data_IF_586530263388
#
_entry.id   IF_586530263388
#
_cell.length_a   1.000
_cell.length_b   1.000
_cell.length_c   1.000
_cell.angle_alpha   90.00
_cell.angle_beta   90.00
_cell.angle_gamma   90.00
#
_symmetry.space_group_name_H-M   'P 1'
#
loop_
_entity.id
_entity.type
_entity.pdbx_description
1 polymer ?
#
# COMPACT_ATOMS: atom_id res chain seq x y z
N UNK A 1 -11.60 -16.73 -49.64
CA UNK A 1 -12.57 -18.15 -49.18
C UNK A 1 -12.57 -18.83 -50.32
N UNK A 2 -11.82 -19.85 -49.76
CA UNK A 2 -12.17 -21.91 -50.89
C UNK A 2 -13.56 -22.05 -50.75
N UNK A 3 -14.21 -21.65 -52.74
CA UNK A 3 -15.66 -21.91 -52.61
C UNK A 3 -15.54 -23.43 -52.17
N UNK A 4 -17.27 -23.74 -51.72
CA UNK A 4 -17.58 -25.87 -51.62
C UNK A 4 -16.97 -25.97 -53.42
N UNK A 5 -16.22 -27.09 -53.01
CA UNK A 5 -16.22 -27.71 -54.21
C UNK A 5 -17.49 -28.72 -54.45
N UNK A 6 -18.15 -28.70 -55.42
CA UNK A 6 -19.67 -29.65 -55.68
C UNK A 6 -19.21 -30.72 -56.26
N UNK A 7 -19.11 -31.97 -55.65
CA UNK A 7 -19.25 -33.35 -56.13
C UNK A 7 -20.59 -33.66 -57.16
N UNK A 8 -20.36 -34.60 -57.85
CA UNK A 8 -21.18 -35.29 -58.40
C UNK A 8 -22.13 -36.09 -57.48
N UNK A 9 -23.77 -36.19 -57.74
CA UNK A 9 -24.35 -36.98 -57.06
C UNK A 9 -23.68 -38.51 -56.88
N UNK A 10 -24.28 -39.40 -55.93
CA UNK A 10 -23.98 -41.01 -56.50
C UNK A 10 -24.77 -41.16 -57.88
N UNK A 11 -26.06 -40.34 -57.45
CA UNK A 11 -27.00 -40.83 -58.83
C UNK A 11 -27.05 -40.40 -60.02
N UNK A 12 -25.72 -39.85 -60.41
CA UNK A 12 -25.51 -38.91 -61.52
C UNK A 12 -24.62 -40.20 -62.32
N UNK A 13 -24.14 -41.09 -61.75
CA UNK A 13 -23.30 -42.16 -61.60
C UNK A 13 -24.26 -43.47 -62.68
N UNK A 14 -23.79 -43.63 -64.19
CA UNK A 14 -24.57 -44.73 -64.44
C UNK A 14 -24.45 -46.48 -63.64
N UNK A 15 -25.46 -47.29 -63.30
CA UNK A 15 -26.42 -47.36 -62.79
C UNK A 15 -25.67 -49.39 -62.96
N UNK A 16 -25.38 -49.10 -64.38
CA UNK A 16 -24.87 -50.83 -64.98
C UNK A 16 -23.80 -49.99 -65.91
N UNK A 17 -22.75 -51.03 -66.05
CA UNK A 17 -21.28 -50.52 -66.74
C UNK A 17 -21.18 -50.84 -68.16
N UNK A 18 -22.14 -52.02 -68.37
CA UNK A 18 -22.21 -53.02 -69.61
C UNK A 18 -23.30 -51.48 -71.07
N UNK A 19 -23.78 -50.89 -70.64
CA UNK A 19 -24.25 -50.64 -71.77
C UNK A 19 -23.42 -49.12 -72.05
N UNK A 20 -22.43 -49.00 -71.07
CA UNK A 20 -21.49 -47.43 -71.69
C UNK A 20 -20.48 -47.92 -72.79
N UNK A 21 -20.10 -46.49 -73.63
CA UNK A 21 -19.12 -46.93 -74.52
C UNK A 21 -16.95 -46.77 -73.02
N UNK A 22 -16.45 -47.64 -73.90
CA UNK A 22 -14.97 -47.89 -73.00
C UNK A 22 -14.83 -46.20 -72.37
N UNK A 23 -14.82 -44.80 -73.66
CA UNK A 23 -14.44 -44.00 -73.25
C UNK A 23 -15.22 -43.78 -72.39
N UNK A 24 -16.42 -43.78 -71.89
CA UNK A 24 -17.16 -43.12 -71.12
C UNK A 24 -16.68 -43.55 -69.52
N UNK A 25 -16.63 -45.02 -69.80
CA UNK A 25 -16.28 -45.34 -68.14
C UNK A 25 -14.96 -45.00 -68.15
N UNK A 26 -13.95 -45.11 -69.09
CA UNK A 26 -12.71 -43.95 -68.39
C UNK A 26 -12.93 -43.27 -67.54
N UNK A 27 -13.81 -42.67 -68.45
CA UNK A 27 -13.74 -40.89 -67.66
C UNK A 27 -14.21 -41.11 -66.25
N UNK A 28 -15.23 -41.47 -66.29
CA UNK A 28 -16.09 -41.74 -64.84
C UNK A 28 -15.07 -42.35 -64.14
N UNK A 29 -14.05 -43.35 -64.33
CA UNK A 29 -13.51 -43.93 -63.83
C UNK A 29 -12.38 -42.98 -63.05
N UNK A 30 -11.88 -42.11 -64.13
CA UNK A 30 -10.96 -40.56 -63.76
C UNK A 30 -11.48 -39.95 -62.59
N UNK A 31 -12.87 -39.71 -63.23
CA UNK A 31 -13.56 -38.42 -62.07
C UNK A 31 -14.19 -39.07 -61.28
N UNK A 32 -14.10 -40.26 -60.72
CA UNK A 32 -14.22 -40.68 -59.31
C UNK A 32 -12.65 -41.38 -58.37
N UNK A 33 -12.02 -41.14 -59.04
CA UNK A 33 -10.61 -41.48 -58.65
C UNK A 33 -10.34 -39.93 -57.88
N UNK A 34 -10.21 -39.35 -58.56
CA UNK A 34 -9.74 -37.65 -58.53
C UNK A 34 -10.78 -36.98 -57.45
N UNK A 35 -12.29 -37.72 -57.16
CA UNK A 35 -13.10 -37.49 -56.56
C UNK A 35 -12.99 -38.17 -55.21
N UNK A 36 -12.18 -39.42 -55.02
CA UNK A 36 -11.65 -40.00 -54.07
C UNK A 36 -10.78 -39.39 -53.47
N UNK A 37 -9.71 -39.34 -54.50
CA UNK A 37 -8.67 -38.29 -53.76
C UNK A 37 -8.51 -37.47 -52.99
N UNK A 38 -9.16 -36.30 -53.37
CA UNK A 38 -9.77 -35.07 -52.93
C UNK A 38 -10.19 -35.12 -51.59
N UNK A 39 -11.22 -36.22 -51.42
CA UNK A 39 -12.20 -36.69 -50.11
C UNK A 39 -11.73 -37.09 -48.87
N UNK A 40 -10.36 -37.57 -49.69
CA UNK A 40 -9.37 -39.09 -48.70
C UNK A 40 -8.17 -37.34 -47.94
N UNK A 41 -7.38 -36.88 -48.60
CA UNK A 41 -6.70 -35.62 -48.43
C UNK A 41 -7.59 -34.72 -47.59
N UNK A 42 -8.80 -33.98 -47.79
CA UNK A 42 -9.72 -33.17 -47.16
C UNK A 42 -9.97 -34.01 -45.82
N UNK A 43 -10.36 -35.01 -45.53
CA UNK A 43 -10.67 -35.73 -44.21
C UNK A 43 -9.42 -35.90 -43.27
N UNK A 44 -8.29 -36.18 -43.79
CA UNK A 44 -7.29 -36.34 -43.43
C UNK A 44 -6.86 -35.06 -43.30
N UNK A 45 -7.00 -33.73 -43.86
CA UNK A 45 -6.94 -32.17 -43.05
C UNK A 45 -7.77 -32.33 -41.99
N UNK A 46 -8.95 -32.59 -41.90
CA UNK A 46 -9.85 -32.62 -40.58
C UNK A 46 -9.67 -33.50 -39.56
N UNK A 47 -8.96 -34.39 -40.00
CA UNK A 47 -8.35 -35.24 -39.01
C UNK A 47 -7.58 -34.29 -37.77
N UNK A 48 -6.55 -34.04 -38.82
CA UNK A 48 -5.13 -33.88 -38.06
C UNK A 48 -5.57 -32.06 -37.48
N UNK A 49 -6.79 -31.08 -38.31
CA UNK A 49 -7.34 -30.12 -37.04
C UNK A 49 -7.99 -30.32 -35.91
N UNK A 50 -8.94 -31.55 -36.25
CA UNK A 50 -9.55 -31.71 -34.95
C UNK A 50 -8.47 -32.47 -33.77
N UNK A 51 -7.14 -32.66 -34.35
CA UNK A 51 -6.42 -33.61 -33.40
C UNK A 51 -5.86 -32.10 -32.46
N UNK A 52 -5.17 -31.45 -33.37
CA UNK A 52 -4.33 -30.16 -32.86
C UNK A 52 -5.08 -29.12 -32.27
N UNK A 53 -6.88 -29.18 -32.39
CA UNK A 53 -7.24 -28.37 -31.85
C UNK A 53 -7.36 -29.19 -30.19
N UNK A 54 -7.62 -30.23 -30.18
CA UNK A 54 -7.99 -31.04 -28.96
C UNK A 54 -6.25 -30.46 -28.28
N UNK A 55 -5.76 -31.06 -28.49
CA UNK A 55 -4.23 -30.13 -28.02
C UNK A 55 -4.30 -29.01 -27.51
N UNK A 56 -4.29 -28.13 -28.36
CA UNK A 56 -4.54 -26.81 -27.78
C UNK A 56 -5.79 -26.30 -26.84
N UNK A 57 -6.51 -26.82 -27.07
CA UNK A 57 -7.88 -27.31 -25.95
C UNK A 57 -6.63 -27.81 -24.32
N UNK A 58 -6.63 -28.94 -24.50
CA UNK A 58 -5.28 -29.12 -23.16
C UNK A 58 -4.64 -28.09 -22.78
N UNK A 59 -3.72 -27.86 -23.86
CA UNK A 59 -2.62 -26.81 -23.25
C UNK A 59 -3.27 -25.24 -22.46
N UNK A 60 -4.34 -25.41 -22.96
CA UNK A 60 -5.27 -23.51 -23.18
C UNK A 60 -5.66 -24.15 -21.35
N UNK A 61 -6.34 -25.06 -20.93
CA UNK A 61 -7.12 -25.33 -19.54
C UNK A 61 -5.99 -25.69 -18.85
N UNK A 62 -4.49 -26.39 -19.50
CA UNK A 62 -3.98 -26.08 -18.78
C UNK A 62 -3.04 -24.80 -18.02
N UNK A 63 -3.05 -23.63 -19.17
CA UNK A 63 -2.37 -22.56 -18.61
C UNK A 63 -3.38 -21.75 -17.91
N UNK A 64 -4.86 -22.05 -17.98
CA UNK A 64 -5.87 -21.65 -17.00
C UNK A 64 -6.00 -21.69 -15.67
N UNK A 65 -5.51 -23.13 -15.41
CA UNK A 65 -5.00 -23.94 -13.89
C UNK A 65 -4.36 -23.42 -13.60
N UNK A 66 -2.73 -22.90 -14.35
CA UNK A 66 -2.12 -22.20 -13.63
C UNK A 66 -2.14 -20.72 -13.47
N UNK A 67 -2.80 -20.16 -14.54
CA UNK A 67 -3.37 -18.98 -14.22
C UNK A 67 -4.23 -18.50 -12.83
N UNK A 68 -4.92 -19.09 -12.84
CA UNK A 68 -5.88 -19.65 -11.65
C UNK A 68 -4.68 -20.05 -10.05
N UNK A 69 -3.67 -20.64 -10.09
CA UNK A 69 -3.02 -20.69 -8.99
C UNK A 69 -2.18 -19.75 -8.51
N UNK A 70 -1.78 -18.65 -9.49
CA UNK A 70 -1.15 -17.77 -9.50
C UNK A 70 -2.01 -16.49 -8.98
N UNK A 71 -2.98 -16.36 -9.80
CA UNK A 71 -4.16 -15.57 -9.36
C UNK A 71 -4.82 -15.28 -7.51
N UNK A 72 -4.82 -17.04 -6.98
CA UNK A 72 -4.90 -16.72 -5.64
C UNK A 72 -4.12 -16.69 -5.03
N UNK A 73 -2.58 -17.09 -5.40
CA UNK A 73 -1.55 -16.71 -4.90
C UNK A 73 -1.34 -14.99 -4.96
N UNK A 74 -1.19 -14.09 -5.35
CA UNK A 74 -1.49 -12.88 -5.72
C UNK A 74 -2.34 -12.43 -4.89
N UNK A 75 -3.43 -12.84 -4.64
CA UNK A 75 -4.62 -12.05 -4.14
C UNK A 75 -4.56 -12.48 -2.19
N UNK A 76 -3.66 -13.77 -2.35
CA UNK A 76 -3.05 -14.05 -0.79
C UNK A 76 -2.05 -12.78 -0.89
N UNK A 77 -0.99 -12.33 -0.89
CA UNK A 77 -0.08 -11.55 -0.91
C UNK A 77 -0.19 -10.34 -1.04
N UNK A 78 -1.62 -9.93 -1.95
CA UNK A 78 -1.93 -8.56 -1.97
C UNK A 78 -2.79 -8.33 -0.60
N UNK A 79 -3.48 -9.30 -0.14
CA UNK A 79 -4.21 -9.54 1.42
C UNK A 79 -3.34 -9.29 2.74
N UNK A 80 -2.53 -9.97 2.19
CA UNK A 80 -0.70 -9.59 3.38
C UNK A 80 -0.40 -8.22 3.47
N UNK A 81 -0.10 -7.89 2.12
CA UNK A 81 0.20 -6.24 2.16
C UNK A 81 -0.50 -5.33 2.98
N UNK A 82 -2.03 -5.77 2.59
CA UNK A 82 -3.00 -4.46 3.32
C UNK A 82 -2.85 -4.76 4.61
N UNK A 83 -3.07 -6.02 5.34
CA UNK A 83 -2.68 -6.20 6.76
C UNK A 83 -1.54 -5.30 7.44
N UNK A 84 -0.43 -5.91 6.81
CA UNK A 84 0.85 -5.26 7.00
C UNK A 84 0.64 -3.07 6.83
N UNK A 85 0.07 -3.03 5.85
CA UNK A 85 -0.28 -1.38 5.61
C UNK A 85 -1.51 -1.13 7.18
N UNK A 86 -1.86 -1.67 7.04
CA UNK A 86 -2.95 -1.46 8.05
C UNK A 86 -2.22 -1.56 10.07
N UNK A 87 -1.34 -2.64 10.03
CA UNK A 87 -0.88 -2.58 10.98
C UNK A 87 0.56 -1.70 11.10
N UNK A 88 1.10 -1.03 9.92
CA UNK A 88 1.90 0.06 10.06
C UNK A 88 1.07 1.68 10.14
N UNK A 89 0.08 1.83 9.70
CA UNK A 89 -0.84 2.97 9.86
C UNK A 89 -1.12 2.82 11.96
N UNK A 90 -1.61 1.88 12.23
CA UNK A 90 -1.56 1.78 13.84
C UNK A 90 -0.54 1.97 14.58
N UNK A 91 0.67 1.42 14.20
CA UNK A 91 2.10 2.23 14.75
C UNK A 91 2.22 2.98 14.36
N UNK A 92 2.40 4.09 13.53
CA UNK A 92 2.16 5.29 12.70
C UNK A 92 1.81 6.00 14.27
N UNK A 93 0.12 5.59 14.56
CA UNK A 93 -0.57 6.73 14.91
C UNK A 93 0.01 6.57 16.90
N UNK A 94 0.35 5.28 17.05
CA UNK A 94 0.65 5.05 18.28
C UNK A 94 2.26 5.92 18.55
N UNK A 95 3.50 6.20 18.08
CA UNK A 95 4.40 6.52 17.93
C UNK A 95 3.70 7.82 17.81
N UNK A 96 2.95 8.62 16.96
CA UNK A 96 2.79 10.28 17.12
C UNK A 96 1.85 10.74 18.46
N UNK A 97 1.39 9.75 19.01
CA UNK A 97 0.39 9.38 20.48
C UNK A 97 1.53 9.81 21.44
N UNK A 98 2.73 8.78 21.47
CA UNK A 98 3.85 8.94 22.04
C UNK A 98 4.51 10.29 22.43
N UNK A 99 5.02 10.21 20.84
CA UNK A 99 5.70 11.49 20.87
C UNK A 99 4.91 12.71 21.33
N UNK A 100 3.71 12.84 21.48
CA UNK A 100 2.62 14.26 21.82
C UNK A 100 2.93 14.01 23.42
N UNK A 101 2.41 12.43 24.04
CA UNK A 101 2.76 12.56 25.74
C UNK A 101 3.97 13.10 25.94
N UNK A 102 5.22 12.70 25.02
CA UNK A 102 6.45 12.50 25.64
C UNK A 102 6.86 14.66 25.48
N UNK A 103 6.56 15.07 24.58
CA UNK A 103 6.03 16.61 24.17
C UNK A 103 5.69 17.42 25.68
N UNK A 104 4.61 16.68 25.83
CA UNK A 104 3.63 17.21 27.24
C UNK A 104 4.74 17.23 28.31
N UNK A 105 5.05 15.83 28.37
CA UNK A 105 6.17 15.85 29.57
C UNK A 105 6.99 16.66 29.80
N UNK A 106 8.14 17.03 28.42
CA UNK A 106 9.10 17.54 28.79
C UNK A 106 8.58 19.27 28.29
N UNK A 107 7.64 19.68 28.31
CA UNK A 107 7.07 20.78 28.38
C UNK A 107 6.90 21.33 30.23
N UNK A 108 6.24 20.05 30.38
CA UNK A 108 6.27 20.31 32.08
C UNK A 108 7.15 20.33 33.11
N UNK A 109 8.25 18.94 32.31
CA UNK A 109 9.59 19.72 33.46
C UNK A 109 10.24 20.46 32.91
N UNK A 110 10.03 21.50 32.04
CA UNK A 110 10.91 22.57 31.34
C UNK A 110 10.57 23.68 32.06
N UNK A 111 8.76 24.17 32.32
CA UNK A 111 8.16 25.29 32.93
C UNK A 111 8.38 24.83 34.89
N UNK A 112 9.04 23.20 34.96
CA UNK A 112 9.07 23.07 36.34
C UNK A 112 10.36 23.93 36.77
N UNK A 113 11.73 22.98 35.91
CA UNK A 113 12.70 23.33 35.91
C UNK A 113 13.04 25.17 36.22
N UNK A 114 12.09 26.11 35.06
CA UNK A 114 11.93 27.56 34.92
C UNK A 114 11.33 27.59 36.43
N UNK A 115 10.85 27.38 37.02
CA UNK A 115 10.05 27.85 37.72
C UNK A 115 10.79 27.72 39.02
N UNK A 116 11.99 26.38 38.73
CA UNK A 116 12.92 26.35 40.12
C UNK A 116 14.04 27.26 40.07
N UNK A 117 14.40 27.51 38.68
CA UNK A 117 15.55 28.60 38.20
C UNK A 117 15.05 30.10 38.60
N UNK A 118 14.07 30.42 38.83
CA UNK A 118 13.35 31.71 39.06
C UNK A 118 13.54 32.07 40.87
N UNK A 119 12.92 30.95 41.50
CA UNK A 119 13.01 30.72 42.76
C UNK A 119 14.44 30.77 43.13
N UNK A 120 15.68 30.03 42.26
CA UNK A 120 16.73 30.43 43.00
C UNK A 120 17.28 31.49 42.85
N UNK A 121 17.06 32.43 41.77
CA UNK A 121 17.60 33.73 41.78
C UNK A 121 17.36 34.63 42.53
N UNK A 122 15.63 34.43 42.93
CA UNK A 122 14.90 35.08 43.83
C UNK A 122 15.80 35.21 45.13
N UNK A 123 16.14 33.57 45.58
CA UNK A 123 16.74 33.65 46.65
C UNK A 123 18.56 34.36 46.60
N UNK A 124 19.20 34.31 45.85
CA UNK A 124 20.16 34.71 45.59
C UNK A 124 20.36 36.16 45.67
N UNK A 125 19.34 36.75 44.69
CA UNK A 125 19.09 38.35 44.82
C UNK A 125 18.75 38.61 46.33
N UNK A 126 17.96 37.80 47.11
CA UNK A 126 17.68 38.11 48.75
C UNK A 126 19.07 37.91 49.64
N UNK A 127 19.90 37.10 49.02
CA UNK A 127 21.43 36.70 49.29
C UNK A 127 22.39 37.83 49.50
N UNK A 128 22.20 38.07 48.22
CA UNK A 128 23.39 39.38 47.95
C UNK A 128 22.89 40.32 48.29
N UNK A 129 21.86 41.20 48.42
CA UNK A 129 20.81 42.16 49.28
C UNK A 129 21.38 42.26 50.67
N UNK A 130 21.43 41.12 51.42
CA UNK A 130 21.74 40.80 52.94
C UNK A 130 23.60 40.92 53.32
N UNK A 131 24.17 40.64 52.13
CA UNK A 131 25.59 40.71 51.95
C UNK A 131 26.04 42.01 51.50
N UNK A 132 25.47 42.81 50.87
CA UNK A 132 25.73 44.26 50.77
C UNK A 132 25.66 45.15 51.19
N UNK A 133 24.56 45.08 52.50
CA UNK A 133 24.49 46.33 53.58
C UNK A 133 25.57 45.98 54.28
N UNK A 134 26.20 46.73 55.21
CA UNK A 134 27.23 46.74 56.22
C UNK A 134 27.18 47.26 57.64
N UNK A 135 25.63 46.84 58.31
CA UNK A 135 25.60 47.21 59.38
C UNK A 135 24.53 46.31 60.19
N UNK A 136 25.45 46.54 61.68
CA UNK A 136 25.15 45.58 62.50
C UNK A 136 23.60 45.67 63.00
N UNK A 137 22.58 46.42 63.04
CA UNK A 137 21.26 46.97 63.69
C UNK A 137 21.01 45.92 62.72
N UNK A 138 20.99 45.91 61.00
CA UNK A 138 19.75 45.06 60.44
C UNK A 138 19.89 43.77 60.44
N UNK A 139 20.92 42.48 61.08
CA UNK A 139 21.46 41.18 60.80
C UNK A 139 19.90 40.64 61.49
N UNK A 140 19.55 41.11 62.36
CA UNK A 140 17.91 40.01 63.01
C UNK A 140 16.84 40.48 61.53
N UNK A 141 17.43 41.15 60.88
CA UNK A 141 15.84 41.86 59.98
C UNK A 141 15.91 40.88 58.64
N UNK A 142 17.32 40.98 58.34
CA UNK A 142 18.34 39.80 57.15
C UNK A 142 18.03 38.40 57.45
N UNK A 143 18.01 38.12 58.65
CA UNK A 143 17.82 36.86 59.17
C UNK A 143 16.59 36.43 59.09
N UNK A 144 15.49 37.21 59.35
CA UNK A 144 13.83 36.99 58.94
C UNK A 144 13.58 36.77 57.85
N UNK A 145 14.44 37.50 56.84
CA UNK A 145 14.25 37.69 55.50
C UNK A 145 14.32 36.64 54.95
N UNK A 146 16.15 35.96 54.87
CA UNK A 146 16.87 34.68 54.61
C UNK A 146 15.85 33.54 54.92
N UNK A 147 15.04 33.66 56.15
CA UNK A 147 14.30 32.83 56.60
C UNK A 147 13.14 32.67 55.91
N UNK A 148 12.71 33.46 55.78
CA UNK A 148 11.25 33.89 54.75
C UNK A 148 11.12 33.53 53.76
N UNK A 149 12.65 33.92 52.75
CA UNK A 149 12.95 33.26 51.56
C UNK A 149 12.85 31.87 51.59
N UNK A 150 14.00 31.37 52.39
CA UNK A 150 14.09 29.79 52.66
C UNK A 150 12.68 29.21 52.77
N UNK A 151 12.15 29.53 53.84
CA UNK A 151 10.94 29.34 54.40
C UNK A 151 9.99 28.95 52.98
N UNK A 152 10.06 30.00 52.18
CA UNK A 152 9.05 30.44 51.03
C UNK A 152 10.10 28.95 50.29
N UNK A 153 11.34 28.94 49.69
CA UNK A 153 11.88 27.95 48.71
C UNK A 153 11.99 26.51 49.05
N UNK A 154 11.38 26.59 50.40
CA UNK A 154 11.10 25.09 50.84
C UNK A 154 10.00 24.70 51.26
N UNK A 155 8.86 25.18 51.73
CA UNK A 155 7.53 25.16 51.53
C UNK A 155 6.63 25.50 50.85
N UNK A 156 6.70 26.24 49.11
CA UNK A 156 6.47 26.31 48.34
C UNK A 156 6.74 24.69 47.04
N UNK A 157 5.31 24.51 47.56
CA UNK A 157 4.87 23.29 46.84
C UNK A 157 5.21 23.46 45.37
N UNK A 158 6.03 22.75 44.38
CA UNK A 158 6.31 23.44 43.10
C UNK A 158 4.68 22.85 42.28
N UNK A 159 4.32 22.38 42.35
CA UNK A 159 3.08 21.92 41.90
C UNK A 159 2.11 22.97 41.70
N UNK A 160 2.25 23.74 42.92
CA UNK A 160 1.46 24.77 43.44
C UNK A 160 1.40 26.31 41.91
N UNK A 161 2.65 26.22 41.67
CA UNK A 161 3.33 27.41 40.84
C UNK A 161 3.60 27.10 38.96
N UNK A 162 2.72 25.46 38.98
CA UNK A 162 2.30 25.00 37.53
C UNK A 162 1.41 25.77 37.02
N UNK A 163 1.30 26.37 35.85
CA UNK A 163 0.02 26.80 35.11
C UNK A 163 -0.58 25.82 34.80
N UNK A 164 -1.80 25.29 35.26
CA UNK A 164 -2.88 23.78 34.79
C UNK A 164 -2.82 24.26 33.22
N UNK A 165 -2.51 22.74 32.31
CA UNK A 165 -2.37 23.00 31.27
C UNK A 165 -2.94 23.95 30.69
N UNK A 166 -2.96 24.59 29.78
CA UNK A 166 -3.75 25.31 28.49
C UNK A 166 -4.24 24.58 27.70
N UNK A 167 -5.62 24.16 27.35
CA UNK A 167 -5.85 23.64 26.15
C UNK A 167 -5.23 23.68 25.03
N UNK A 168 -4.73 23.07 23.88
CA UNK A 168 -4.15 23.63 22.91
C UNK A 168 -5.05 23.84 21.91
N UNK A 169 -5.48 24.93 22.03
CA UNK A 169 -6.14 25.74 20.52
C UNK A 169 -4.75 26.56 19.93
N UNK A 170 -5.32 25.66 18.96
CA UNK A 170 -4.16 27.21 17.33
C UNK A 170 -2.66 27.11 17.73
N UNK A 171 -2.22 26.01 16.96
CA UNK A 171 -0.79 26.57 16.47
C UNK A 171 -1.33 25.87 15.22
N UNK A 172 -0.66 26.49 14.39
CA UNK A 172 -1.23 26.19 12.88
C UNK A 172 -0.92 24.59 12.04
N UNK A 173 -1.25 24.27 11.88
CA UNK A 173 -0.80 22.96 11.25
C UNK A 173 0.81 23.59 10.19
N UNK A 174 1.75 23.18 10.61
CA UNK A 174 2.93 23.43 9.59
C UNK A 174 2.45 22.12 8.69
N UNK A 175 2.55 22.71 7.33
CA UNK A 175 2.24 22.21 5.64
C UNK A 175 2.48 20.64 5.58
N UNK A 176 3.41 20.05 6.40
CA UNK A 176 3.63 18.99 6.47
C UNK A 176 2.83 17.32 6.37
N UNK A 177 1.26 17.85 7.13
CA UNK A 177 0.15 16.90 6.85
C UNK A 177 -0.81 16.80 6.10
N UNK A 178 -0.47 16.97 4.82
CA UNK A 178 -1.18 16.82 3.70
C UNK A 178 -1.10 15.36 2.61
N UNK A 179 -0.05 14.85 3.19
CA UNK A 179 0.03 13.50 2.95
C UNK A 179 -0.86 12.71 2.94
N UNK A 180 -2.02 12.94 1.94
CA UNK A 180 -3.40 12.01 2.14
C UNK A 180 -2.64 11.44 0.91
N UNK A 181 -3.49 9.78 0.64
CA UNK A 181 -3.45 8.63 -0.01
C UNK A 181 -3.13 9.04 -1.57
N UNK A 182 -4.18 10.43 -1.61
CA UNK A 182 -3.71 11.15 -3.08
C UNK A 182 -2.43 11.95 -3.92
N UNK A 183 -1.93 11.86 -2.73
CA UNK A 183 -0.65 13.25 -2.46
C UNK A 183 0.67 12.32 -2.74
N UNK A 184 0.51 11.11 -2.74
CA UNK A 184 1.57 10.10 -2.70
C UNK A 184 2.58 10.11 -4.06
N UNK A 185 4.07 10.35 -4.02
CA UNK A 185 4.31 10.40 -5.70
C UNK A 185 4.50 11.32 -6.50
N UNK A 186 3.66 12.84 -5.88
CA UNK A 186 3.54 14.39 -7.08
C UNK A 186 4.77 14.95 -6.99
N UNK A 187 5.86 15.32 -5.84
CA UNK A 187 6.96 15.67 -5.80
C UNK A 187 7.80 15.03 -6.90
N UNK A 188 7.63 13.38 -7.12
CA UNK A 188 8.67 12.89 -8.35
C UNK A 188 8.56 13.22 -9.90
N UNK A 189 6.91 13.74 -9.69
CA UNK A 189 6.90 13.79 -11.27
C UNK A 189 6.81 15.55 -11.70
N UNK A 190 7.24 16.47 -10.94
CA UNK A 190 7.26 17.70 -11.06
C UNK A 190 8.60 18.07 -11.08
N UNK A 191 9.65 17.04 -10.85
CA UNK A 191 11.19 17.25 -11.52
C UNK A 191 11.59 16.88 -12.45
N UNK A 192 10.52 16.91 -13.73
CA UNK A 192 11.50 16.30 -14.94
C UNK A 192 10.76 17.73 -15.88
#
# INVERSE_FOLDING_TARGET
MAGYKDYRSVTEFPLHTDELKREELETSYKELRDSYRSLTISRGQLVRRQTEAKQNLVSMNQKLQMLGSTLEAVQQEKQRLQNALVHSSEMRSQVENWGNDLAVQVDALTDQMQATTKLLETFESAYEEVKAEGGIFTIWQRFSRLLAAANRLLNTDISSMVPKAHPIGSAKPEEWTDETPANINRSLLDDQ
#
